data_IF_857927853795
#
_entry.id   IF_857927853795
#
_cell.length_a   1.000
_cell.length_b   1.000
_cell.length_c   1.000
_cell.angle_alpha   90.00
_cell.angle_beta   90.00
_cell.angle_gamma   90.00
#
_symmetry.space_group_name_H-M   'P 1'
#
loop_
_entity.id
_entity.type
_entity.pdbx_description
1 polymer ?
#
# COMPACT_ATOMS: atom_id res chain seq x y z
N UNK A 1 -14.15 23.34 21.91
CA UNK A 1 -13.31 22.21 22.50
C UNK A 1 -11.86 23.07 22.90
N UNK A 2 -11.60 22.50 24.61
CA UNK A 2 -10.58 23.04 24.53
C UNK A 2 -8.83 22.52 23.88
N UNK A 3 -8.26 23.19 23.73
CA UNK A 3 -7.29 23.36 22.49
C UNK A 3 -6.05 21.87 22.82
N UNK A 4 -5.91 21.54 21.68
CA UNK A 4 -4.84 20.62 21.91
C UNK A 4 -3.63 21.21 21.53
N UNK A 5 -2.85 20.93 22.20
CA UNK A 5 -1.68 21.48 22.91
C UNK A 5 -0.20 20.82 21.76
N UNK A 6 0.43 21.56 21.11
CA UNK A 6 1.12 20.95 20.30
C UNK A 6 2.48 20.66 20.61
N UNK A 7 3.47 19.92 19.77
CA UNK A 7 4.93 19.63 20.41
C UNK A 7 5.89 20.72 20.96
N UNK A 8 5.81 22.11 19.83
CA UNK A 8 6.64 23.07 20.22
C UNK A 8 5.65 23.53 21.60
N UNK A 9 4.75 23.34 21.93
CA UNK A 9 4.18 24.47 23.21
C UNK A 9 4.38 23.16 24.32
N UNK A 10 4.50 21.81 23.93
CA UNK A 10 4.78 21.06 25.10
C UNK A 10 6.08 20.98 25.32
N UNK A 11 7.10 21.24 24.49
CA UNK A 11 8.40 21.31 24.72
C UNK A 11 9.09 22.79 25.40
N UNK A 12 7.77 23.81 25.21
CA UNK A 12 8.21 24.88 25.94
C UNK A 12 8.05 25.08 27.28
N UNK A 13 6.76 24.35 27.72
CA UNK A 13 6.18 23.69 29.04
C UNK A 13 6.96 22.97 30.12
N UNK A 14 7.84 22.37 29.44
CA UNK A 14 8.46 21.18 30.25
C UNK A 14 9.68 22.08 30.19
N UNK A 15 10.35 23.33 29.17
CA UNK A 15 11.49 23.77 29.54
C UNK A 15 11.35 24.66 30.44
N UNK A 16 9.91 25.42 30.79
CA UNK A 16 9.65 26.50 31.76
C UNK A 16 9.57 25.64 32.87
N UNK A 17 9.00 24.57 33.43
CA UNK A 17 9.29 23.63 33.90
C UNK A 17 10.41 23.65 34.22
N UNK A 18 11.27 23.52 33.69
CA UNK A 18 13.00 23.03 34.25
C UNK A 18 13.40 23.94 34.90
N UNK A 19 13.65 25.20 34.29
CA UNK A 19 14.11 26.24 34.35
C UNK A 19 13.78 27.23 35.10
N UNK A 20 12.01 27.29 35.50
CA UNK A 20 11.89 27.92 37.02
C UNK A 20 10.35 26.70 37.54
N UNK A 21 10.89 25.87 38.12
CA UNK A 21 10.20 24.88 38.78
C UNK A 21 8.69 25.11 39.74
N UNK A 22 9.42 26.45 40.60
CA UNK A 22 8.56 27.07 41.54
C UNK A 22 7.41 28.14 41.20
N UNK A 23 7.39 28.52 39.29
CA UNK A 23 6.72 29.36 39.05
C UNK A 23 5.85 28.66 37.66
N UNK A 24 6.18 27.10 37.49
CA UNK A 24 5.70 27.08 36.25
C UNK A 24 4.17 26.23 36.40
N UNK A 25 3.41 25.93 35.41
CA UNK A 25 2.16 25.70 35.32
C UNK A 25 2.16 24.48 34.99
N UNK A 26 3.28 23.57 34.63
CA UNK A 26 3.17 22.30 33.43
C UNK A 26 2.31 21.58 34.65
N UNK A 27 2.10 21.16 35.56
CA UNK A 27 0.77 20.24 36.18
C UNK A 27 -0.40 20.36 35.81
N UNK A 28 -0.96 21.53 35.63
CA UNK A 28 -2.04 22.26 35.09
C UNK A 28 -2.27 22.02 33.56
N UNK A 29 -1.41 21.70 32.89
CA UNK A 29 -1.57 21.34 31.33
C UNK A 29 -0.91 20.19 31.06
N UNK A 30 -0.72 19.01 32.09
CA UNK A 30 -0.81 17.71 31.88
C UNK A 30 -2.22 16.96 31.38
N UNK A 31 -3.09 17.57 31.83
CA UNK A 31 -4.38 16.68 31.53
C UNK A 31 -4.52 17.75 29.76
N UNK A 32 -4.26 18.50 28.95
CA UNK A 32 -4.39 18.78 27.91
C UNK A 32 -3.00 17.89 27.45
N UNK A 33 -2.11 17.67 27.51
CA UNK A 33 -0.77 16.54 27.31
C UNK A 33 -1.87 15.43 26.96
N UNK A 34 -2.16 14.91 28.29
CA UNK A 34 -3.09 13.54 27.98
C UNK A 34 -4.18 13.71 26.74
N UNK A 35 -5.30 14.21 26.90
CA UNK A 35 -5.90 14.60 25.77
C UNK A 35 -5.07 14.50 24.51
N UNK A 36 -4.31 15.09 24.19
CA UNK A 36 -3.83 15.34 22.77
C UNK A 36 -2.99 13.65 22.53
N UNK A 37 -2.41 13.12 23.54
CA UNK A 37 -1.47 11.76 23.28
C UNK A 37 -2.89 11.19 22.86
N UNK A 38 -4.47 10.82 23.62
CA UNK A 38 -5.59 9.87 23.43
C UNK A 38 -6.25 10.18 22.16
N UNK A 39 -5.56 11.54 21.53
CA UNK A 39 -6.55 11.61 20.04
C UNK A 39 -5.31 11.64 19.24
N UNK A 40 -3.84 11.42 19.24
CA UNK A 40 -2.87 11.07 18.02
C UNK A 40 -3.39 9.56 18.22
N UNK A 41 -3.16 8.65 19.03
CA UNK A 41 -3.49 7.13 19.41
C UNK A 41 -4.46 6.78 18.61
N UNK A 42 -6.04 7.37 18.99
CA UNK A 42 -7.21 6.99 18.00
C UNK A 42 -6.79 7.14 16.68
N UNK A 43 -6.06 8.38 16.14
CA UNK A 43 -5.82 8.75 14.83
C UNK A 43 -5.38 7.82 14.26
N UNK A 44 -4.05 6.85 15.00
CA UNK A 44 -3.30 6.08 14.70
C UNK A 44 -4.04 5.25 14.61
N UNK A 45 -4.47 4.55 15.50
CA UNK A 45 -5.08 3.34 15.25
C UNK A 45 -6.63 3.29 13.73
N UNK A 46 -7.16 4.34 13.80
CA UNK A 46 -7.63 4.59 12.75
C UNK A 46 -7.43 4.46 11.21
N UNK A 47 -5.75 5.10 11.05
CA UNK A 47 -4.84 4.83 9.85
C UNK A 47 -4.29 3.68 10.00
N UNK A 48 -4.08 2.97 10.47
CA UNK A 48 -3.75 1.57 10.70
C UNK A 48 -5.14 0.18 10.25
N UNK A 49 -6.19 0.58 11.17
CA UNK A 49 -7.22 0.48 10.32
C UNK A 49 -7.25 0.28 9.02
N UNK A 50 -7.30 1.59 8.38
CA UNK A 50 -7.21 1.55 6.86
C UNK A 50 -6.01 1.32 6.04
N UNK A 51 -4.79 1.23 6.73
CA UNK A 51 -3.31 0.65 5.80
C UNK A 51 -4.01 -1.15 5.93
N UNK A 52 -4.46 -1.64 6.83
CA UNK A 52 -4.76 -3.17 6.90
C UNK A 52 -5.96 -2.87 5.47
N UNK A 53 -7.07 -2.68 5.76
CA UNK A 53 -7.67 -2.67 4.43
C UNK A 53 -7.40 -2.25 3.05
N UNK A 54 -6.45 -1.21 2.94
CA UNK A 54 -5.68 -1.07 1.61
C UNK A 54 -4.58 -2.00 1.01
N UNK A 55 -4.25 -2.87 2.20
CA UNK A 55 -3.49 -4.03 2.06
C UNK A 55 -4.13 -5.04 1.70
N UNK A 56 -5.25 -5.46 1.78
CA UNK A 56 -6.07 -6.49 1.95
C UNK A 56 -6.07 -6.24 0.22
N UNK A 57 -7.22 -5.29 0.13
CA UNK A 57 -7.43 -4.96 -1.44
C UNK A 57 -6.66 -4.92 -2.61
N UNK A 58 -5.38 -4.44 -2.56
CA UNK A 58 -4.04 -4.66 -3.08
C UNK A 58 -3.92 -5.86 -3.25
N UNK A 59 -3.92 -6.52 -2.32
CA UNK A 59 -3.93 -8.61 -2.48
C UNK A 59 -4.75 -9.07 -3.49
N UNK A 60 -5.88 -8.43 -2.70
CA UNK A 60 -7.11 -9.08 -3.80
C UNK A 60 -7.22 -8.36 -5.83
N UNK A 61 -6.36 -7.23 -5.97
CA UNK A 61 -6.13 -6.82 -7.30
C UNK A 61 -5.05 -7.57 -7.83
N UNK A 62 -3.82 -7.86 -7.03
CA UNK A 62 -2.60 -8.70 -7.22
C UNK A 62 -2.79 -10.27 -8.01
N UNK A 63 -4.01 -10.38 -6.89
CA UNK A 63 -4.26 -12.29 -6.81
C UNK A 63 -5.54 -12.66 -8.49
N UNK A 64 -6.47 -11.59 -8.18
CA UNK A 64 -7.15 -11.29 -9.55
C UNK A 64 -6.58 -11.25 -10.65
N UNK A 65 -6.02 -10.47 -10.82
CA UNK A 65 -4.93 -9.90 -11.93
C UNK A 65 -3.93 -11.36 -12.73
N UNK A 66 -3.35 -11.68 -11.58
CA UNK A 66 -2.85 -13.17 -11.99
C UNK A 66 -3.55 -14.08 -12.86
N UNK A 67 -5.25 -14.10 -11.70
CA UNK A 67 -5.91 -15.70 -12.12
C UNK A 67 -6.74 -15.20 -13.24
N UNK A 68 -6.53 -13.89 -13.83
CA UNK A 68 -6.64 -13.07 -15.27
C UNK A 68 -6.05 -13.43 -16.25
N UNK A 69 -5.13 -12.87 -16.13
CA UNK A 69 -3.96 -13.66 -16.96
C UNK A 69 -4.06 -14.91 -17.51
N UNK A 70 -4.08 -15.89 -16.63
CA UNK A 70 -4.33 -17.30 -16.69
C UNK A 70 -5.22 -17.46 -17.36
N UNK A 71 -6.45 -17.20 -17.26
CA UNK A 71 -7.87 -17.40 -17.87
C UNK A 71 -7.73 -16.89 -19.74
N UNK A 72 -6.89 -15.66 -19.87
CA UNK A 72 -6.57 -15.19 -20.61
C UNK A 72 -5.60 -16.06 -21.52
N UNK A 73 -4.74 -16.46 -21.14
CA UNK A 73 -4.11 -17.82 -21.45
C UNK A 73 -4.63 -19.55 -21.40
N UNK A 74 -5.14 -19.39 -20.44
CA UNK A 74 -6.49 -20.77 -21.35
C UNK A 74 -7.14 -20.63 -22.32
N UNK A 75 -7.69 -18.91 -22.32
CA UNK A 75 -8.83 -19.26 -24.02
C UNK A 75 -7.76 -18.74 -24.51
N UNK A 76 -6.58 -18.40 -25.20
CA UNK A 76 -5.87 -18.30 -25.97
C UNK A 76 -5.64 -19.45 -26.62
N UNK A 77 -5.58 -20.65 -25.91
CA UNK A 77 -5.16 -21.93 -26.28
C UNK A 77 -6.52 -22.56 -26.76
N UNK A 78 -7.42 -22.35 -25.71
CA UNK A 78 -8.77 -23.01 -26.63
C UNK A 78 -9.32 -22.36 -27.81
N UNK A 79 -8.79 -21.10 -28.33
CA UNK A 79 -8.78 -20.57 -30.03
C UNK A 79 -8.22 -21.17 -30.94
N UNK A 80 -6.54 -21.25 -30.50
CA UNK A 80 -5.31 -22.15 -31.22
C UNK A 80 -6.01 -23.54 -31.70
N UNK A 81 -6.70 -24.64 -30.69
CA UNK A 81 -6.96 -25.66 -30.86
C UNK A 81 -8.33 -25.56 -31.74
N UNK A 82 -9.01 -24.23 -31.41
CA UNK A 82 -10.59 -24.50 -32.53
C UNK A 82 -9.80 -23.81 -33.66
N UNK A 83 -8.95 -23.04 -34.16
CA UNK A 83 -8.69 -22.62 -35.31
C UNK A 83 -7.99 -23.90 -35.94
N UNK A 84 -7.25 -24.97 -35.18
CA UNK A 84 -6.50 -26.06 -35.65
C UNK A 84 -7.55 -27.47 -36.03
N UNK A 85 -8.29 -27.28 -35.15
CA UNK A 85 -10.18 -28.20 -35.66
C UNK A 85 -10.68 -27.37 -37.90
N UNK A 86 -11.09 -26.32 -37.15
CA UNK A 86 -11.29 -25.93 -38.44
C UNK A 86 -10.29 -25.78 -39.73
N UNK A 87 -9.18 -25.54 -39.73
CA UNK A 87 -8.10 -25.63 -40.92
C UNK A 87 -8.18 -27.24 -41.24
N UNK A 88 -8.16 -28.17 -39.95
CA UNK A 88 -7.30 -29.79 -40.50
C UNK A 88 -9.22 -30.63 -40.42
N UNK A 89 -10.41 -30.24 -39.89
CA UNK A 89 -11.37 -31.06 -40.19
C UNK A 89 -12.42 -31.03 -41.12
N UNK A 90 -12.85 -28.83 -40.85
CA UNK A 90 -13.84 -28.58 -41.65
C UNK A 90 -13.65 -28.30 -42.76
N UNK A 91 -12.24 -27.91 -43.60
CA UNK A 91 -11.69 -27.03 -44.60
C UNK A 91 -11.78 -25.45 -44.78
N UNK A 92 -12.14 -25.33 -43.35
CA UNK A 92 -12.74 -23.65 -43.61
C UNK A 92 -11.34 -22.82 -43.13
N UNK A 93 -10.25 -22.59 -44.24
CA UNK A 93 -8.84 -21.91 -44.00
C UNK A 93 -9.46 -20.42 -43.22
N UNK A 94 -10.26 -19.77 -43.80
CA UNK A 94 -10.47 -18.25 -43.35
C UNK A 94 -10.79 -18.21 -42.06
N UNK A 95 -11.71 -19.40 -41.63
CA UNK A 95 -12.10 -19.38 -39.90
C UNK A 95 -11.41 -19.46 -38.99
N UNK A 96 -10.12 -21.10 -39.41
CA UNK A 96 -9.18 -21.15 -38.89
C UNK A 96 -8.06 -19.97 -38.52
N UNK A 97 -7.77 -19.16 -39.54
CA UNK A 97 -7.05 -17.96 -39.55
C UNK A 97 -7.48 -16.90 -39.08
N UNK A 98 -9.11 -16.67 -38.73
CA UNK A 98 -9.52 -15.96 -37.76
C UNK A 98 -9.41 -16.18 -36.01
N UNK A 99 -9.56 -17.58 -35.89
CA UNK A 99 -9.24 -18.23 -34.58
C UNK A 99 -8.17 -18.03 -34.14
N UNK A 100 -6.91 -18.32 -34.87
CA UNK A 100 -5.33 -17.79 -34.85
C UNK A 100 -5.34 -16.44 -34.34
N UNK A 101 -5.71 -15.37 -35.38
CA UNK A 101 -5.46 -14.04 -34.98
C UNK A 101 -6.17 -13.70 -33.35
N UNK A 102 -7.31 -13.93 -33.23
CA UNK A 102 -8.26 -13.66 -31.69
C UNK A 102 -7.36 -14.65 -31.10
N UNK A 103 -6.76 -15.44 -31.18
CA UNK A 103 -5.55 -16.00 -29.99
C UNK A 103 -4.05 -15.20 -30.00
N UNK A 104 -4.00 -14.82 -30.77
CA UNK A 104 -2.66 -13.56 -30.85
C UNK A 104 -2.72 -12.28 -29.86
N UNK A 105 -4.27 -12.23 -30.53
CA UNK A 105 -4.79 -10.89 -29.51
C UNK A 105 -4.72 -10.76 -28.02
N UNK A 106 -5.73 -11.88 -27.74
CA UNK A 106 -5.36 -12.35 -26.44
C UNK A 106 -4.15 -12.96 -25.67
N UNK A 107 -3.06 -13.69 -26.29
CA UNK A 107 -1.94 -13.63 -25.65
C UNK A 107 -1.40 -11.83 -25.52
N UNK A 108 -0.98 -11.11 -26.52
CA UNK A 108 -1.00 -9.45 -26.27
C UNK A 108 -1.60 -8.75 -25.23
N UNK A 109 -2.98 -9.32 -24.99
CA UNK A 109 -3.61 -8.72 -24.10
C UNK A 109 -3.45 -9.03 -22.93
N UNK A 110 -3.19 -10.17 -22.16
CA UNK A 110 -2.51 -10.86 -21.12
C UNK A 110 -1.42 -10.44 -21.01
N UNK A 111 -0.51 -10.37 -22.04
CA UNK A 111 0.74 -9.76 -21.68
C UNK A 111 0.97 -8.72 -21.21
N UNK A 112 -0.07 -6.97 -21.62
CA UNK A 112 -0.16 -6.20 -21.06
C UNK A 112 -0.81 -6.05 -19.45
N UNK A 113 -1.29 -6.90 -19.40
CA UNK A 113 -2.08 -7.03 -18.17
C UNK A 113 -1.14 -7.58 -16.89
N UNK A 114 -0.26 -8.65 -17.32
CA UNK A 114 1.00 -8.65 -17.07
C UNK A 114 2.09 -7.50 -16.29
N UNK A 115 2.10 -6.79 -17.56
CA UNK A 115 3.07 -5.46 -17.08
C UNK A 115 1.87 -4.83 -16.26
N UNK A 116 0.84 -4.22 -16.44
CA UNK A 116 -0.45 -3.19 -15.26
C UNK A 116 -0.07 -4.22 -13.81
N UNK A 117 -0.12 -4.96 -13.96
CA UNK A 117 -0.22 -6.10 -12.57
C UNK A 117 1.10 -5.85 -11.77
N UNK A 118 2.32 -5.62 -12.40
CA UNK A 118 3.99 -5.38 -12.21
C UNK A 118 3.92 -4.31 -11.34
N UNK A 119 3.29 -3.02 -11.56
CA UNK A 119 3.02 -1.54 -11.32
C UNK A 119 2.08 -1.58 -9.76
N UNK A 120 1.63 -2.48 -10.27
CA UNK A 120 0.96 -2.54 -8.47
C UNK A 120 1.56 -3.23 -7.61
N UNK A 121 2.31 -4.43 -8.12
CA UNK A 121 3.43 -5.09 -6.97
C UNK A 121 4.38 -4.05 -6.17
N UNK A 122 4.83 -3.11 -6.66
CA UNK A 122 5.96 -1.82 -6.62
C UNK A 122 4.68 -1.07 -5.29
N UNK A 123 3.87 -0.74 -5.06
CA UNK A 123 2.98 -0.57 -3.91
C UNK A 123 2.87 -1.63 -2.80
N UNK A 124 3.29 -2.76 -3.11
CA UNK A 124 3.42 -4.25 -2.50
C UNK A 124 4.90 -3.47 -1.51
N UNK A 125 5.61 -3.82 -2.23
CA UNK A 125 6.95 -3.74 -1.49
C UNK A 125 7.02 -2.55 -0.70
N UNK A 126 6.32 -1.09 -1.40
CA UNK A 126 6.31 0.08 -0.22
C UNK A 126 5.32 -1.06 1.41
N UNK A 127 4.72 -1.55 0.98
CA UNK A 127 3.52 -2.14 1.90
C UNK A 127 4.35 -3.12 3.00
N UNK A 128 5.21 -3.82 2.22
CA UNK A 128 6.43 -4.91 3.33
C UNK A 128 7.26 -3.95 3.88
N UNK A 129 7.76 -2.88 3.71
CA UNK A 129 8.86 -2.33 3.99
C UNK A 129 8.96 -1.77 5.42
N UNK A 130 7.33 -1.56 5.62
CA UNK A 130 6.59 -1.22 6.69
C UNK A 130 6.77 -1.90 7.86
N UNK A 131 7.21 -3.28 7.84
CA UNK A 131 7.60 -4.56 9.07
C UNK A 131 8.60 -4.22 9.86
N UNK A 132 9.26 -3.16 10.92
CA UNK A 132 9.91 -3.34 11.39
C UNK A 132 9.99 -4.19 12.48
N UNK A 133 10.69 -5.25 12.83
CA UNK A 133 10.69 -6.41 13.75
C UNK A 133 10.86 -5.87 14.92
N UNK A 134 9.26 -6.15 15.90
CA UNK A 134 10.10 -5.27 17.45
C UNK A 134 10.78 -6.10 17.91
N UNK A 135 11.99 -5.29 18.04
CA UNK A 135 13.00 -5.58 19.27
C UNK A 135 12.40 -5.00 19.80
N UNK A 136 12.85 -5.47 21.28
CA UNK A 136 12.45 -4.08 22.80
C UNK A 136 13.54 -3.13 22.77
N UNK A 137 13.21 -2.10 22.69
CA UNK A 137 13.89 -1.05 23.56
C UNK A 137 13.38 0.18 22.96
N UNK A 138 13.38 1.38 23.85
CA UNK A 138 12.97 2.59 23.67
C UNK A 138 13.65 3.11 22.38
N UNK A 139 14.52 2.88 21.73
CA UNK A 139 15.85 3.38 20.94
C UNK A 139 14.16 3.22 19.67
N UNK A 140 13.44 2.44 19.25
CA UNK A 140 12.86 1.98 18.36
C UNK A 140 12.01 3.19 17.40
N UNK A 141 11.60 4.12 18.74
CA UNK A 141 10.96 5.51 17.96
C UNK A 141 11.67 6.44 17.53
N UNK A 142 12.55 6.75 17.80
CA UNK A 142 13.96 7.42 17.05
C UNK A 142 14.22 7.09 15.91
N UNK A 143 14.20 5.73 15.55
CA UNK A 143 14.31 5.56 14.14
C UNK A 143 12.82 5.69 12.93
N UNK A 144 11.80 5.09 14.12
CA UNK A 144 10.06 5.50 13.47
C UNK A 144 10.83 6.69 12.69
N UNK A 145 11.00 7.47 13.42
CA UNK A 145 10.70 9.17 13.19
C UNK A 145 12.32 9.55 12.02
N UNK A 146 12.95 8.79 12.05
CA UNK A 146 13.94 9.15 11.16
C UNK A 146 13.34 8.19 9.55
N UNK A 147 13.04 7.41 9.54
CA UNK A 147 12.52 6.96 8.35
C UNK A 147 10.77 7.15 8.11
N UNK A 148 10.02 8.17 8.90
CA UNK A 148 9.35 9.36 8.26
C UNK A 148 9.88 10.49 7.91
N UNK A 149 10.59 11.07 8.35
CA UNK A 149 11.66 11.55 7.41
C UNK A 149 12.79 11.84 6.25
N UNK A 150 13.14 10.74 6.17
CA UNK A 150 13.46 9.61 4.24
C UNK A 150 12.18 9.83 3.84
N UNK A 151 11.61 9.44 4.17
CA UNK A 151 10.27 9.19 3.00
C UNK A 151 9.36 10.79 2.66
N UNK A 152 9.84 11.77 3.52
CA UNK A 152 9.61 12.97 3.43
C UNK A 152 10.43 13.84 2.57
N UNK A 153 11.24 13.30 1.73
CA UNK A 153 12.67 13.92 1.90
C UNK A 153 12.69 13.07 -0.15
N UNK A 154 12.42 12.11 -0.22
CA UNK A 154 11.93 11.34 -1.23
C UNK A 154 10.77 11.69 -2.23
N UNK A 155 10.30 12.35 -1.77
CA UNK A 155 8.92 13.23 -2.21
C UNK A 155 8.77 14.41 -2.63
N UNK A 156 10.25 14.97 -2.76
CA UNK A 156 11.20 16.39 -3.12
C UNK A 156 11.81 16.46 -4.20
N UNK A 157 11.98 15.31 -4.30
CA UNK A 157 13.34 14.86 -5.49
C UNK A 157 12.39 14.45 -7.30
#
# INVERSE_FOLDING_TARGET
MPGLIGVGEFIEETREDYNSPTTSTFVSRIPQCRQTISALEETLDFDRDGLTKLKKAIKAIHNSGNAHVDNEMYLSRALERLGGNALSKDSEPDIGAAFFKFAVVTKELSALMKTLAIITTVVGIVSKARRPTLGHGGGAMLLNLLAIRLLRMSNFL
#
